data_IF_584430925061
#
_entry.id   IF_584430925061
#
_cell.length_a   1.000
_cell.length_b   1.000
_cell.length_c   1.000
_cell.angle_alpha   90.00
_cell.angle_beta   90.00
_cell.angle_gamma   90.00
#
_symmetry.space_group_name_H-M   'P 1'
#
loop_
_entity.id
_entity.type
_entity.pdbx_description
1 polymer ?
#
# COMPACT_ATOMS: atom_id res chain seq x y z
N UNK A 1 1.86 -1.07 11.78
CA UNK A 1 2.96 -0.13 12.39
C UNK A 1 2.65 0.84 11.61
N UNK A 2 2.43 2.39 12.06
CA UNK A 2 2.48 3.62 11.64
C UNK A 2 4.39 3.65 11.42
N UNK A 3 4.04 4.26 10.08
CA UNK A 3 5.77 4.60 9.78
C UNK A 3 5.51 6.09 9.21
N UNK A 4 4.51 6.71 9.07
CA UNK A 4 3.66 7.95 8.94
C UNK A 4 2.26 8.06 9.58
N UNK A 5 2.32 8.83 10.56
CA UNK A 5 0.94 9.58 11.16
C UNK A 5 0.04 10.36 10.48
N UNK A 6 -0.77 10.15 10.71
CA UNK A 6 -2.93 10.72 9.78
C UNK A 6 -3.74 10.56 9.68
N UNK A 7 -4.40 11.07 9.14
CA UNK A 7 -6.26 10.98 9.01
C UNK A 7 -6.30 10.82 7.49
N UNK A 8 -6.44 9.98 7.11
CA UNK A 8 -6.73 9.96 5.46
C UNK A 8 -8.38 9.05 5.31
N UNK A 9 -8.65 9.49 4.06
CA UNK A 9 -9.69 8.48 3.45
C UNK A 9 -9.80 8.36 2.29
N UNK A 10 -10.24 7.19 1.80
CA UNK A 10 -10.38 7.17 0.03
C UNK A 10 -11.23 5.39 -0.28
N UNK A 11 -11.25 5.23 -1.41
CA UNK A 11 -11.32 3.72 -1.84
C UNK A 11 -10.15 3.28 -1.86
N UNK A 12 -10.19 1.95 -1.45
CA UNK A 12 -9.50 0.79 -1.59
C UNK A 12 -8.68 0.43 -3.01
N UNK A 13 -7.68 0.86 -3.41
CA UNK A 13 -7.21 0.15 -4.40
C UNK A 13 -6.24 -0.31 -4.43
N UNK A 14 -5.42 -0.92 -5.02
CA UNK A 14 -4.66 -2.11 -4.59
C UNK A 14 -4.16 -3.43 -4.98
N UNK A 15 -3.48 -4.16 -4.42
CA UNK A 15 -2.90 -5.13 -4.06
C UNK A 15 -1.60 -6.06 -4.36
N UNK A 16 -0.93 -7.17 -4.72
CA UNK A 16 0.28 -7.35 -4.94
C UNK A 16 0.65 -6.32 -6.35
N UNK A 17 1.74 -5.77 -5.81
CA UNK A 17 2.93 -5.08 -5.96
C UNK A 17 3.22 -5.41 -7.37
N UNK A 18 4.17 -6.60 -7.82
CA UNK A 18 4.60 -7.16 -8.97
C UNK A 18 2.77 -7.41 -9.58
N UNK A 19 1.98 -7.71 -9.46
CA UNK A 19 0.70 -8.43 -10.22
C UNK A 19 0.41 -6.96 -11.14
N UNK A 20 0.09 -5.89 -10.40
CA UNK A 20 -0.05 -4.87 -10.79
C UNK A 20 0.77 -4.14 -11.85
N UNK A 21 1.56 -4.14 -11.56
CA UNK A 21 3.24 -3.88 -12.85
C UNK A 21 2.92 -4.50 -13.95
N UNK A 22 1.54 -5.72 -14.60
CA UNK A 22 1.33 -5.88 -15.67
C UNK A 22 0.20 -5.56 -16.30
N UNK A 23 -0.50 -4.73 -15.21
CA UNK A 23 -1.67 -3.88 -16.11
C UNK A 23 -1.22 -2.19 -16.10
N UNK A 24 0.31 -1.81 -16.20
CA UNK A 24 0.91 -0.31 -16.76
C UNK A 24 0.89 -0.36 -17.86
N UNK A 25 0.63 0.83 -18.03
CA UNK A 25 0.05 1.38 -19.59
C UNK A 25 -0.93 0.56 -20.38
N UNK A 26 -1.91 -0.11 -19.86
CA UNK A 26 -3.00 -1.34 -20.13
C UNK A 26 -4.53 0.32 -19.75
N UNK A 27 -5.55 -0.29 -20.37
CA UNK A 27 -6.92 -0.15 -19.93
C UNK A 27 -7.02 -0.32 -18.78
N UNK A 28 -6.28 -1.14 -18.64
CA UNK A 28 -6.86 -2.18 -17.00
C UNK A 28 -5.99 -1.39 -15.69
N UNK A 29 -5.41 -0.21 -15.85
CA UNK A 29 -4.90 0.43 -14.62
C UNK A 29 -5.73 0.87 -14.05
N UNK A 30 -5.73 0.40 -12.68
CA UNK A 30 -6.56 1.21 -12.32
C UNK A 30 -6.42 2.85 -11.66
N UNK A 31 -7.38 3.31 -11.41
CA UNK A 31 -7.84 5.69 -10.79
C UNK A 31 -7.48 5.33 -9.71
N UNK A 32 -6.27 5.65 -9.31
CA UNK A 32 -5.55 6.24 -7.97
C UNK A 32 -6.29 7.98 -7.03
N UNK A 33 -7.09 8.39 -7.72
CA UNK A 33 -7.45 9.65 -7.64
C UNK A 33 -8.05 9.19 -6.17
N UNK A 34 -7.65 9.86 -5.18
CA UNK A 34 -7.73 9.96 -3.70
C UNK A 34 -7.53 8.64 -3.37
N UNK A 35 -6.81 7.40 -3.83
CA UNK A 35 -7.38 5.94 -3.16
C UNK A 35 -6.41 6.07 -2.03
N UNK A 36 -7.03 5.05 -1.33
CA UNK A 36 -5.43 4.31 -0.09
C UNK A 36 -5.55 3.16 -0.67
N UNK A 37 -4.08 3.45 -1.06
CA UNK A 37 -3.55 2.80 -1.99
C UNK A 37 -2.85 1.74 -1.12
N UNK A 38 -3.12 0.11 -1.21
CA UNK A 38 -2.98 -0.62 -0.45
C UNK A 38 -1.94 -1.84 -1.35
N UNK A 39 -0.57 -2.00 -0.88
CA UNK A 39 0.24 -2.51 -1.15
C UNK A 39 1.08 -4.05 -0.81
N UNK A 40 1.35 -5.25 -1.73
CA UNK A 40 1.83 -6.23 -0.71
C UNK A 40 2.52 -6.94 -1.79
N UNK A 41 4.06 -7.76 -1.12
CA UNK A 41 4.85 -8.66 -1.96
C UNK A 41 4.78 -9.82 -2.09
N UNK A 42 4.42 -10.33 -3.65
CA UNK A 42 4.28 -11.81 -3.72
C UNK A 42 5.12 -12.83 -2.59
N UNK A 43 4.65 -14.42 -3.14
CA UNK A 43 5.59 -15.41 -2.56
C UNK A 43 7.17 -15.82 -3.46
N UNK A 44 7.35 -14.43 -4.37
CA UNK A 44 8.59 -14.74 -4.97
C UNK A 44 9.45 -13.86 -4.33
N UNK A 45 8.99 -12.86 -3.25
CA UNK A 45 10.00 -12.19 -2.02
C UNK A 45 11.10 -11.36 -3.08
N UNK A 46 10.15 -10.36 -3.66
CA UNK A 46 11.04 -9.49 -3.97
C UNK A 46 12.11 -8.92 -2.97
N UNK A 47 13.70 -8.02 -3.66
CA UNK A 47 14.26 -7.77 -2.66
C UNK A 47 13.44 -5.94 -2.12
N UNK A 48 13.50 -5.54 -1.46
CA UNK A 48 13.29 -4.41 -1.03
C UNK A 48 13.85 -3.34 -1.95
N UNK A 49 15.06 -3.39 -2.49
CA UNK A 49 15.91 -3.00 -3.81
C UNK A 49 14.35 -3.09 -5.20
N UNK A 50 13.96 -3.96 -4.82
CA UNK A 50 13.26 -4.50 -6.04
C UNK A 50 12.16 -3.64 -6.11
N UNK A 51 11.29 -3.72 -5.02
CA UNK A 51 10.16 -2.88 -4.07
C UNK A 51 10.23 -1.28 -4.32
N UNK A 52 11.69 -0.77 -4.45
CA UNK A 52 11.93 0.74 -4.69
C UNK A 52 11.70 0.50 -6.01
N UNK A 53 12.38 0.11 -6.73
CA UNK A 53 12.20 0.26 -8.78
C UNK A 53 10.81 0.56 -8.77
N UNK A 54 9.98 -0.41 -8.33
CA UNK A 54 8.92 -0.31 -8.28
C UNK A 54 7.84 0.54 -8.16
N UNK A 55 7.98 1.43 -6.68
CA UNK A 55 7.49 2.10 -6.26
C UNK A 55 7.89 3.97 -6.96
N UNK A 56 9.63 3.67 -7.14
CA UNK A 56 9.70 4.77 -8.27
C UNK A 56 8.71 5.24 -9.44
N UNK A 57 8.53 3.45 -10.24
CA UNK A 57 7.50 3.93 -11.41
C UNK A 57 6.42 4.16 -10.98
N UNK A 58 6.19 3.87 -10.40
CA UNK A 58 4.74 4.55 -9.83
C UNK A 58 4.24 6.18 -9.33
N UNK A 59 5.51 6.43 -8.68
CA UNK A 59 6.02 7.79 -8.99
C UNK A 59 6.13 8.94 -10.19
N UNK A 60 6.91 8.12 -10.96
CA UNK A 60 7.03 8.50 -12.24
C UNK A 60 5.76 8.45 -12.73
N UNK A 61 5.02 7.49 -13.05
CA UNK A 61 3.77 7.77 -13.44
C UNK A 61 2.55 8.47 -12.57
N UNK A 62 2.92 9.19 -11.81
CA UNK A 62 1.73 10.45 -11.08
C UNK A 62 1.04 9.57 -10.14
N UNK A 63 1.22 8.66 -9.58
CA UNK A 63 0.29 7.26 -8.86
C UNK A 63 0.19 8.26 -7.18
N UNK A 64 1.97 8.44 -6.89
CA UNK A 64 1.65 9.11 -5.33
C UNK A 64 0.96 10.57 -5.05
N UNK A 65 0.94 11.35 -6.41
CA UNK A 65 0.46 12.91 -6.23
C UNK A 65 -0.84 12.31 -6.19
N UNK A 66 -1.82 11.40 -6.68
CA UNK A 66 -3.07 11.01 -6.92
C UNK A 66 -3.66 10.31 -5.25
N UNK A 67 -2.46 9.58 -4.51
CA UNK A 67 -2.95 8.84 -3.24
C UNK A 67 -3.38 9.59 -2.12
N UNK A 68 -4.42 9.47 -1.09
CA UNK A 68 -4.37 9.61 -0.12
C UNK A 68 -4.09 9.30 1.27
N UNK A 69 -3.13 7.82 1.07
CA UNK A 69 -2.96 7.01 1.73
C UNK A 69 -1.92 5.84 1.54
N UNK A 70 -1.00 5.35 1.94
CA UNK A 70 -0.53 4.31 1.65
C UNK A 70 -0.03 3.41 2.52
N UNK A 71 -0.73 2.13 2.75
CA UNK A 71 -0.78 1.16 3.36
C UNK A 71 -0.35 -0.04 2.78
N UNK A 72 0.70 -1.10 3.58
CA UNK A 72 1.72 -1.96 3.21
C UNK A 72 1.57 -3.46 4.17
N UNK A 73 1.18 -4.33 3.21
CA UNK A 73 1.37 -5.73 4.02
C UNK A 73 2.74 -6.07 4.20
N UNK A 74 2.42 -6.94 5.64
CA UNK A 74 3.43 -7.58 5.74
C UNK A 74 4.36 -8.00 5.06
N UNK A 75 5.92 -7.98 4.50
CA UNK A 75 6.37 -9.16 3.21
C UNK A 75 6.85 -10.33 4.37
N UNK A 76 6.32 -11.58 2.91
CA UNK A 76 6.35 -13.17 3.46
C UNK A 76 7.91 -13.23 3.22
N UNK A 77 8.68 -14.00 4.57
CA UNK A 77 10.01 -14.42 4.55
C UNK A 77 10.54 -12.78 4.63
N UNK A 78 10.85 -12.04 4.62
CA UNK A 78 11.26 -10.99 5.26
C UNK A 78 12.38 -11.20 6.46
N UNK A 79 13.61 -10.84 6.12
CA UNK A 79 14.53 -10.99 7.79
C UNK A 79 14.18 -9.51 7.69
N UNK A 80 14.59 -8.95 9.28
CA UNK A 80 14.47 -8.03 10.19
C UNK A 80 15.05 -6.85 9.46
N UNK A 81 16.32 -7.06 8.96
CA UNK A 81 17.19 -5.89 8.01
C UNK A 81 16.21 -5.97 6.90
N UNK A 82 15.87 -6.46 6.33
CA UNK A 82 15.20 -5.78 4.85
C UNK A 82 13.75 -5.58 5.24
N UNK A 83 13.26 -5.64 6.05
CA UNK A 83 11.85 -5.30 6.81
C UNK A 83 12.04 -3.97 6.71
N UNK A 84 12.91 -3.46 7.80
CA UNK A 84 13.68 -2.10 8.19
C UNK A 84 14.02 -1.12 6.41
N UNK A 85 14.99 -1.93 6.13
CA UNK A 85 15.05 -1.43 4.64
C UNK A 85 13.74 -1.00 3.71
N UNK A 86 12.80 -2.33 3.59
CA UNK A 86 11.83 -1.67 3.19
C UNK A 86 10.99 -0.91 4.18
N UNK A 87 10.89 -0.64 5.03
CA UNK A 87 10.54 1.03 5.61
C UNK A 87 10.79 1.96 5.28
N UNK A 88 12.17 2.21 5.10
CA UNK A 88 12.78 3.30 4.24
C UNK A 88 12.47 3.64 3.13
N UNK A 89 12.12 2.44 1.86
CA UNK A 89 11.68 2.55 0.64
C UNK A 89 10.42 3.14 0.65
N UNK A 90 9.91 2.93 1.82
CA UNK A 90 8.13 3.33 1.50
C UNK A 90 8.28 5.07 2.03
N UNK A 91 9.18 5.03 3.16
CA UNK A 91 9.36 6.63 3.61
C UNK A 91 10.03 7.81 2.79
N UNK A 92 11.05 7.15 1.89
CA UNK A 92 11.95 7.87 0.96
C UNK A 92 11.38 8.47 -0.27
N UNK A 93 10.34 7.19 -1.03
CA UNK A 93 9.33 7.25 -2.02
C UNK A 93 8.39 8.20 -1.58
N UNK A 94 7.86 8.16 -0.51
CA UNK A 94 6.71 8.72 -0.09
C UNK A 94 6.73 10.20 0.63
N UNK A 95 8.47 10.41 0.85
CA UNK A 95 8.69 12.00 1.47
C UNK A 95 8.29 13.39 0.75
N UNK A 96 8.30 13.29 -0.19
CA UNK A 96 7.42 14.74 -0.85
C UNK A 96 5.75 14.70 -0.53
N UNK A 97 5.41 13.78 0.08
CA UNK A 97 4.11 13.19 0.32
C UNK A 97 3.28 13.58 1.43
N UNK A 98 2.28 13.95 1.93
CA UNK A 98 1.75 14.12 2.84
C UNK A 98 1.20 13.03 3.83
N UNK A 99 0.48 11.97 2.69
CA UNK A 99 -0.50 11.43 3.28
C UNK A 99 0.10 10.38 4.12
N UNK A 100 -0.59 9.63 5.25
CA UNK A 100 -0.36 8.76 6.20
C UNK A 100 0.42 6.92 5.43
N UNK A 101 1.20 6.76 6.10
CA UNK A 101 1.93 5.42 5.61
C UNK A 101 1.87 4.79 6.86
N UNK A 102 1.01 3.17 6.47
CA UNK A 102 1.33 1.80 7.44
C UNK A 102 1.56 1.03 6.57
N UNK A 103 2.80 0.27 7.86
CA UNK A 103 3.01 -0.92 7.31
C UNK A 103 2.99 -2.16 8.20
N UNK A 104 3.31 -3.07 7.91
CA UNK A 104 3.20 -4.70 8.53
C UNK A 104 1.74 -4.98 8.69
N UNK A 105 1.19 -4.59 7.77
CA UNK A 105 0.01 -4.54 7.82
C UNK A 105 -0.97 -6.53 7.17
N UNK A 106 -1.77 -7.03 8.33
CA UNK A 106 -2.03 -8.40 8.54
C UNK A 106 -2.98 -8.84 6.87
N UNK A 107 -2.31 -8.11 5.74
CA UNK A 107 -2.65 -8.76 4.21
C UNK A 107 -1.96 -9.35 3.28
N UNK A 108 -2.24 -10.11 2.25
CA UNK A 108 -1.23 -10.68 1.44
C UNK A 108 -0.67 -12.19 2.02
N UNK A 109 0.46 -11.95 1.44
CA UNK A 109 1.10 -13.67 1.33
C UNK A 109 1.77 -14.18 2.45
N UNK A 110 1.21 -13.39 3.76
CA UNK A 110 1.48 -13.63 5.50
C UNK A 110 -0.06 -14.09 5.69
N UNK A 111 0.40 -14.92 7.24
CA UNK A 111 -0.81 -15.16 8.20
C UNK A 111 -0.60 -14.71 9.45
N UNK A 112 -1.62 -14.34 10.04
CA UNK A 112 -3.45 -14.13 9.52
C UNK A 112 -3.47 -13.28 8.62
N UNK A 113 -4.79 -13.52 7.48
CA UNK A 113 -5.04 -12.31 6.46
C UNK A 113 -6.83 -11.23 7.35
N UNK A 114 -6.73 -10.21 7.04
CA UNK A 114 -7.37 -9.89 6.72
C UNK A 114 -7.91 -9.19 5.32
N UNK A 115 -9.22 -8.87 4.95
CA UNK A 115 -10.06 -9.21 3.72
C UNK A 115 -10.04 -7.60 3.58
N UNK A 116 -9.81 -6.88 2.41
CA UNK A 116 -9.94 -5.50 2.45
C UNK A 116 -10.57 -5.64 0.87
N UNK A 117 -11.72 -5.34 0.83
CA UNK A 117 -12.49 -5.09 -0.25
C UNK A 117 -11.93 -4.17 -1.36
N UNK A 118 -11.71 -4.04 -2.41
CA UNK A 118 -11.67 -3.36 -3.60
C UNK A 118 -12.75 -2.40 -4.20
N UNK A 119 -12.02 -1.20 -3.94
CA UNK A 119 -13.31 0.31 -4.64
C UNK A 119 -14.01 0.72 -2.99
N UNK A 120 -13.98 -0.45 -1.96
CA UNK A 120 -14.94 0.42 -0.82
C UNK A 120 -13.98 1.51 -0.19
N UNK A 121 -15.03 2.56 0.20
CA UNK A 121 -14.25 3.43 0.95
C UNK A 121 -13.15 2.87 2.11
N UNK A 122 -12.46 3.22 2.67
CA UNK A 122 -11.51 3.04 3.92
C UNK A 122 -11.26 4.27 4.72
N UNK A 123 -10.87 4.21 5.94
CA UNK A 123 -10.43 5.33 6.80
C UNK A 123 -9.60 4.67 7.58
N UNK A 124 -7.91 5.43 7.47
CA UNK A 124 -7.23 5.38 8.48
C UNK A 124 -6.86 6.59 9.06
N UNK A 125 -6.33 6.26 10.79
CA UNK A 125 -6.61 7.23 11.84
C UNK A 125 -5.12 7.02 12.47
N UNK A 126 -4.39 7.70 12.77
CA UNK A 126 -3.21 7.03 13.41
C UNK A 126 -3.43 7.40 14.99
N UNK A 127 -4.60 8.70 15.03
CA UNK A 127 -5.20 9.15 16.58
C UNK A 127 -5.71 7.98 17.46
N UNK A 128 -6.44 7.15 16.59
CA UNK A 128 -6.80 6.06 17.27
C UNK A 128 -6.70 4.48 16.62
N UNK A 129 -5.08 4.88 16.36
CA UNK A 129 -4.90 3.60 15.66
C UNK A 129 -5.67 2.57 15.09
N UNK A 130 -6.61 2.83 14.10
CA UNK A 130 -7.58 1.99 13.32
C UNK A 130 -7.45 2.22 11.70
N UNK A 131 -7.89 1.08 11.07
CA UNK A 131 -8.51 0.93 9.87
C UNK A 131 -9.85 0.42 9.54
N UNK A 132 -10.68 1.26 9.21
CA UNK A 132 -12.12 1.35 9.35
C UNK A 132 -12.44 0.92 7.79
N UNK A 133 -13.82 0.35 7.40
CA UNK A 133 -14.00 0.04 6.36
C UNK A 133 -15.51 0.63 6.23
N UNK A 134 -16.31 1.51 5.49
CA UNK A 134 -16.76 2.82 6.19
C UNK A 134 -18.11 2.34 5.01
N UNK A 135 -17.91 1.12 4.56
CA UNK A 135 -19.39 0.78 3.52
C UNK A 135 -19.51 -0.80 3.58
N UNK A 136 -20.75 -0.70 3.34
CA UNK A 136 -21.18 -2.58 2.96
C UNK A 136 -20.55 -3.31 1.78
N UNK A 137 -19.61 -3.88 1.47
CA UNK A 137 -18.75 -4.62 0.45
C UNK A 137 -19.76 -5.53 -0.06
N UNK A 138 -21.25 -6.19 0.26
CA UNK A 138 -21.93 -7.04 -0.17
C UNK A 138 -23.16 -6.57 0.22
N UNK A 139 -24.45 -6.85 -0.54
CA UNK A 139 -26.00 -6.24 -0.69
C UNK A 139 -26.45 -7.32 0.39
#
# INVERSE_FOLDING_TARGET
MWLREGLAEGPLIGGCIESLEHLRGTVFWPDFSDAMLFLETSEQKPSPSDVDAMLMDYQNMGVLEQISGLLFGRPMRYSASEKQELHQVLLDRSSAYKFPVVAELDFGHTSPQFVLPIGCRARVDSTKESIEILEGSVS
#
